data_IF_962035659664
#
_entry.id   IF_962035659664
#
_cell.length_a   1.000
_cell.length_b   1.000
_cell.length_c   1.000
_cell.angle_alpha   90.00
_cell.angle_beta   90.00
_cell.angle_gamma   90.00
#
_symmetry.space_group_name_H-M   'P 1'
#
loop_
_entity.id
_entity.type
_entity.pdbx_description
1 polymer ?
#
# COMPACT_ATOMS: atom_id res chain seq x y z
N UNK A 1 49.60 40.44 -8.31
CA UNK A 1 48.76 40.60 -7.06
C UNK A 1 47.12 41.64 -7.49
N UNK A 2 46.94 42.39 -8.34
CA UNK A 2 45.79 43.19 -9.17
C UNK A 2 44.47 41.85 -9.62
N UNK A 3 45.01 40.96 -10.08
CA UNK A 3 44.06 40.15 -10.99
C UNK A 3 43.18 39.19 -10.01
N UNK A 4 44.15 38.66 -8.53
CA UNK A 4 44.14 37.41 -7.81
C UNK A 4 42.47 38.67 -6.67
N UNK A 5 42.50 39.74 -6.49
CA UNK A 5 41.68 40.57 -5.71
C UNK A 5 40.27 40.52 -6.67
N UNK A 6 40.43 40.62 -8.01
CA UNK A 6 39.08 40.99 -8.42
C UNK A 6 38.35 39.64 -8.67
N UNK A 7 38.93 38.45 -8.93
CA UNK A 7 38.71 37.13 -8.85
C UNK A 7 38.01 36.67 -7.59
N UNK A 8 38.26 37.30 -6.43
CA UNK A 8 38.08 36.90 -5.10
C UNK A 8 36.71 37.95 -4.55
N UNK A 9 36.49 38.82 -5.49
CA UNK A 9 35.32 40.03 -5.30
C UNK A 9 34.02 39.33 -6.13
N UNK A 10 35.04 38.87 -6.89
CA UNK A 10 33.33 38.38 -7.83
C UNK A 10 33.01 37.00 -7.57
N UNK A 11 33.86 36.11 -6.62
CA UNK A 11 33.06 35.09 -5.93
C UNK A 11 32.17 35.14 -4.70
N UNK A 12 32.89 36.46 -3.77
CA UNK A 12 31.89 36.80 -2.85
C UNK A 12 30.25 37.35 -3.34
N UNK A 13 30.42 38.09 -4.34
CA UNK A 13 29.66 38.98 -5.20
C UNK A 13 28.47 38.05 -5.25
N UNK A 14 28.81 36.71 -6.21
CA UNK A 14 28.18 35.89 -6.34
C UNK A 14 27.62 34.90 -5.28
N UNK A 15 28.27 34.82 -4.40
CA UNK A 15 27.70 34.15 -3.44
C UNK A 15 26.93 35.04 -1.94
N UNK A 16 26.89 36.08 -2.20
CA UNK A 16 26.24 37.27 -1.54
C UNK A 16 24.49 36.62 -2.34
N UNK A 17 24.72 37.35 -4.10
CA UNK A 17 23.38 36.94 -5.07
C UNK A 17 22.58 35.38 -4.58
N UNK A 18 23.36 34.67 -4.34
CA UNK A 18 22.73 33.01 -4.34
C UNK A 18 22.17 33.32 -2.96
N UNK A 19 22.98 33.54 -1.85
CA UNK A 19 22.01 33.68 -0.53
C UNK A 19 20.98 34.56 -0.58
N UNK A 20 21.07 35.76 -0.77
CA UNK A 20 19.74 36.55 -1.17
C UNK A 20 18.31 35.70 -1.87
N UNK A 21 18.92 35.37 -3.04
CA UNK A 21 17.53 34.88 -3.12
C UNK A 21 17.10 33.51 -2.72
N UNK A 22 18.20 32.93 -2.15
CA UNK A 22 17.70 31.60 -1.40
C UNK A 22 16.50 31.45 -0.59
N UNK A 23 17.22 32.87 0.25
CA UNK A 23 16.35 33.64 1.77
C UNK A 23 14.74 34.27 1.54
N UNK A 24 14.71 34.33 0.05
CA UNK A 24 13.63 35.52 -0.76
C UNK A 24 12.83 33.54 -0.85
N UNK A 25 13.40 32.50 -1.52
CA UNK A 25 12.60 31.48 -1.77
C UNK A 25 11.79 30.80 -0.52
N UNK A 26 12.49 31.13 0.94
CA UNK A 26 12.32 29.85 1.45
C UNK A 26 11.92 30.84 2.14
N UNK A 27 11.39 32.03 2.29
CA UNK A 27 10.30 33.10 2.96
C UNK A 27 9.03 33.17 2.22
N UNK A 28 8.90 32.48 1.40
CA UNK A 28 7.50 32.63 -0.20
C UNK A 28 7.20 31.24 0.19
N UNK A 29 8.12 30.05 0.32
CA UNK A 29 7.90 29.17 0.96
C UNK A 29 6.70 28.60 1.87
N UNK A 30 7.93 29.66 3.03
CA UNK A 30 7.35 29.22 4.65
C UNK A 30 5.81 29.87 4.30
N UNK A 31 5.21 31.42 3.64
CA UNK A 31 4.30 32.16 3.35
C UNK A 31 3.13 31.08 2.55
N UNK A 32 3.66 30.36 1.82
CA UNK A 32 2.83 29.77 1.08
C UNK A 32 1.72 28.27 1.41
N UNK A 33 3.25 27.50 2.45
CA UNK A 33 2.62 26.88 3.37
C UNK A 33 1.87 27.20 4.71
N UNK A 34 1.76 28.30 5.04
CA UNK A 34 1.68 28.99 6.04
C UNK A 34 -0.25 28.87 5.41
N UNK A 35 -0.46 29.50 4.55
CA UNK A 35 -1.67 29.70 4.16
C UNK A 35 -1.97 28.55 3.51
N UNK A 36 -1.86 27.88 3.22
CA UNK A 36 -2.17 26.58 2.62
C UNK A 36 -2.87 25.34 3.92
N UNK A 37 -2.02 25.66 5.28
CA UNK A 37 -2.37 25.17 6.06
C UNK A 37 -3.11 25.90 7.01
N UNK A 38 -3.63 26.89 6.28
CA UNK A 38 -5.00 27.53 7.07
C UNK A 38 -6.14 27.55 6.18
N UNK A 39 -5.79 27.12 5.29
CA UNK A 39 -6.86 26.57 3.89
C UNK A 39 -7.44 25.16 4.21
N UNK A 40 -6.14 24.35 4.61
CA UNK A 40 -6.76 23.00 5.32
C UNK A 40 -7.60 22.94 6.35
N UNK A 41 -7.22 23.79 7.67
CA UNK A 41 -8.43 23.64 8.36
C UNK A 41 -9.67 24.50 8.11
N UNK A 42 -9.86 25.16 7.10
CA UNK A 42 -10.96 25.27 6.25
C UNK A 42 -11.64 24.55 5.81
N UNK A 43 -11.08 23.53 5.33
CA UNK A 43 -11.47 22.54 4.43
C UNK A 43 -11.56 23.11 3.01
N UNK A 44 -10.83 23.91 2.58
CA UNK A 44 -10.71 24.08 1.24
C UNK A 44 -9.84 23.58 0.72
N UNK A 45 -9.81 22.66 0.35
CA UNK A 45 -8.51 21.52 -0.08
C UNK A 45 -8.28 21.81 -0.95
N UNK A 46 -8.53 22.25 -2.20
CA UNK A 46 -8.33 22.55 -3.48
C UNK A 46 -7.26 23.72 -3.44
N UNK A 47 -7.36 25.01 -2.51
CA UNK A 47 -6.85 25.88 -2.15
C UNK A 47 -5.35 25.63 -1.69
N UNK A 48 -5.48 24.41 -0.23
CA UNK A 48 -4.59 23.83 0.42
C UNK A 48 -3.79 23.01 -0.32
N UNK A 49 -4.31 22.24 -1.12
CA UNK A 49 -2.90 21.17 -2.00
C UNK A 49 -2.58 22.79 -3.04
N UNK A 50 -3.14 23.04 -3.90
CA UNK A 50 -2.28 23.93 -4.68
C UNK A 50 -1.01 24.94 -4.13
N UNK A 51 -1.61 25.60 -2.63
CA UNK A 51 -0.78 26.75 -2.22
C UNK A 51 0.84 25.13 -1.70
N UNK A 52 0.54 24.55 -1.15
CA UNK A 52 1.41 23.47 -0.67
C UNK A 52 2.20 22.86 -1.32
N UNK A 53 1.97 22.59 -2.67
CA UNK A 53 2.63 22.03 -3.78
C UNK A 53 3.55 22.94 -4.38
N UNK A 54 3.03 24.32 -4.55
CA UNK A 54 3.89 25.17 -4.79
C UNK A 54 5.25 25.69 -3.40
N UNK A 55 4.76 25.21 -1.91
CA UNK A 55 5.48 25.38 -1.29
C UNK A 55 6.47 24.40 -1.29
N UNK A 56 6.34 22.90 -1.14
CA UNK A 56 6.88 21.26 -1.81
C UNK A 56 8.00 21.55 -2.74
N UNK A 57 7.33 22.29 -4.06
CA UNK A 57 8.37 22.54 -5.13
C UNK A 57 9.29 23.53 -4.77
N UNK A 58 9.49 24.76 -3.83
CA UNK A 58 10.41 25.61 -3.73
C UNK A 58 11.53 24.81 -2.22
N UNK A 59 10.79 23.98 -1.43
CA UNK A 59 11.31 23.88 -0.42
C UNK A 59 10.57 22.40 -0.49
N UNK A 60 10.98 20.92 -0.02
CA UNK A 60 10.79 19.25 0.13
C UNK A 60 10.33 19.30 1.44
N UNK A 61 11.06 19.98 2.48
CA UNK A 61 10.49 20.16 4.17
C UNK A 61 8.73 20.09 4.12
N UNK A 62 8.18 20.63 3.02
CA UNK A 62 7.01 20.68 2.64
C UNK A 62 6.24 19.48 2.40
N UNK A 63 6.73 18.69 2.06
CA UNK A 63 6.13 17.28 1.64
C UNK A 63 5.24 16.72 2.78
N UNK A 64 5.64 16.52 4.21
CA UNK A 64 4.75 15.73 5.23
C UNK A 64 3.68 16.48 4.98
N UNK A 65 3.61 18.03 5.49
CA UNK A 65 2.27 18.82 5.25
C UNK A 65 0.99 18.39 4.19
N UNK A 66 1.88 18.60 2.76
CA UNK A 66 1.47 18.19 1.74
C UNK A 66 0.62 16.64 1.70
N UNK A 67 1.34 15.86 2.11
CA UNK A 67 0.77 14.42 2.47
C UNK A 67 -0.24 14.40 3.70
N UNK A 68 -0.27 15.00 4.48
CA UNK A 68 -0.96 15.21 5.42
C UNK A 68 -2.71 15.49 4.85
N UNK A 69 -2.46 17.12 3.83
CA UNK A 69 -3.99 16.89 3.35
C UNK A 69 -4.17 16.60 2.05
N UNK A 70 -3.38 15.69 1.57
CA UNK A 70 -3.92 14.33 0.49
C UNK A 70 -4.45 13.70 1.57
N UNK A 71 -4.21 13.11 2.66
CA UNK A 71 -4.85 12.13 3.56
C UNK A 71 -5.94 12.49 4.08
N UNK A 72 -6.10 13.91 4.61
CA UNK A 72 -7.63 14.24 5.03
C UNK A 72 -8.52 14.28 3.85
N UNK A 73 -8.23 14.91 2.70
CA UNK A 73 -9.15 15.16 1.58
C UNK A 73 -9.25 13.81 1.03
N UNK A 74 -8.95 12.70 1.52
CA UNK A 74 -8.93 11.33 0.86
C UNK A 74 -10.07 10.79 1.67
N UNK A 75 -9.69 11.05 3.56
CA UNK A 75 -10.35 11.09 4.30
C UNK A 75 -12.17 11.51 4.32
N UNK A 76 -12.10 12.53 3.59
CA UNK A 76 -13.54 13.15 3.77
C UNK A 76 -13.94 13.02 2.36
N UNK A 77 -13.62 12.15 1.28
CA UNK A 77 -13.99 11.83 -0.03
C UNK A 77 -14.81 10.16 0.15
N UNK A 78 -13.64 9.87 1.29
CA UNK A 78 -14.16 8.39 1.75
C UNK A 78 -15.38 8.38 2.47
N UNK A 79 -15.04 9.33 3.61
CA UNK A 79 -17.09 9.80 3.77
C UNK A 79 -17.90 9.97 3.46
N UNK A 80 -17.86 10.76 2.20
CA UNK A 80 -18.86 11.42 1.58
C UNK A 80 -19.31 9.70 0.39
N UNK A 81 -18.43 8.88 0.68
CA UNK A 81 -18.31 7.91 -0.31
C UNK A 81 -18.17 8.12 -1.59
N UNK A 82 -17.21 8.71 -2.05
CA UNK A 82 -16.80 9.36 -2.95
C UNK A 82 -15.05 8.17 -3.27
N UNK A 83 -15.20 6.59 -3.43
CA UNK A 83 -14.65 5.86 -3.05
C UNK A 83 -13.09 6.29 -3.80
N UNK A 84 -13.47 6.48 -5.06
CA UNK A 84 -12.30 6.37 -6.29
C UNK A 84 -11.80 7.56 -6.12
N UNK A 85 -12.41 8.77 -5.54
CA UNK A 85 -11.53 9.94 -5.16
C UNK A 85 -10.74 9.91 -3.84
N UNK A 86 -11.09 9.30 -3.10
CA UNK A 86 -10.33 8.85 -1.47
C UNK A 86 -8.95 7.93 -1.86
N UNK A 87 -9.33 6.98 -2.73
CA UNK A 87 -8.33 6.00 -3.13
C UNK A 87 -7.17 7.27 -4.11
N UNK A 88 -7.48 7.57 -4.85
CA UNK A 88 -6.21 8.91 -5.30
C UNK A 88 -5.55 9.59 -4.87
N UNK A 89 -6.66 10.28 -4.07
CA UNK A 89 -5.99 11.14 -2.83
C UNK A 89 -5.19 10.78 -2.40
N UNK A 90 -5.13 9.33 -1.60
CA UNK A 90 -4.60 8.38 -0.38
C UNK A 90 -2.79 7.98 -1.17
N UNK A 91 -3.50 7.90 -2.86
CA UNK A 91 -2.04 7.71 -4.00
C UNK A 91 -1.35 8.64 -3.74
N UNK A 92 -1.53 9.83 -4.07
CA UNK A 92 -1.11 11.44 -4.13
C UNK A 92 -0.10 11.28 -2.86
N UNK A 93 -1.03 11.28 -1.73
CA UNK A 93 -0.20 11.31 -0.43
C UNK A 93 0.56 10.06 -0.23
N UNK A 94 0.93 9.15 -0.71
CA UNK A 94 2.07 7.75 -0.50
C UNK A 94 3.25 8.23 -1.44
N UNK A 95 3.37 9.04 -2.55
CA UNK A 95 4.28 9.37 -3.16
C UNK A 95 4.61 10.26 -2.55
N UNK A 96 4.49 11.17 -1.43
CA UNK A 96 5.44 11.78 -0.85
C UNK A 96 5.78 11.43 0.61
N UNK A 97 5.06 10.14 1.10
CA UNK A 97 5.15 9.86 2.16
C UNK A 97 5.16 8.48 2.11
N UNK A 98 5.68 7.73 1.54
CA UNK A 98 5.82 6.29 0.87
C UNK A 98 5.49 5.18 2.17
N UNK A 99 5.98 5.47 3.31
CA UNK A 99 6.73 4.68 4.56
C UNK A 99 5.44 5.19 5.65
N UNK A 100 4.75 5.86 5.19
CA UNK A 100 3.46 5.41 6.44
C UNK A 100 2.35 4.99 6.02
N UNK A 101 2.20 3.68 6.70
CA UNK A 101 1.87 2.81 6.77
C UNK A 101 -0.17 3.07 7.12
N UNK A 102 0.05 4.12 8.28
CA UNK A 102 -1.73 5.06 8.26
C UNK A 102 -2.64 5.33 6.52
N UNK A 103 -1.70 5.80 5.67
CA UNK A 103 -2.12 5.83 4.71
C UNK A 103 -2.39 4.64 3.96
N UNK A 104 -1.72 3.57 3.90
CA UNK A 104 -1.53 2.08 3.21
C UNK A 104 -3.17 1.72 4.16
N UNK A 105 -3.40 1.62 5.39
CA UNK A 105 -4.81 1.28 6.35
C UNK A 105 -5.67 2.15 5.49
N UNK A 106 -5.53 3.36 5.47
CA UNK A 106 -6.97 3.87 4.94
C UNK A 106 -7.15 3.36 3.55
N UNK A 107 -6.10 3.45 2.42
CA UNK A 107 -6.50 3.14 1.22
C UNK A 107 -7.20 1.59 1.10
N UNK A 108 -6.37 0.85 1.93
CA UNK A 108 -6.73 -0.31 1.97
C UNK A 108 -8.44 -0.81 2.55
N UNK A 109 -8.45 0.10 3.22
CA UNK A 109 -10.01 -0.30 4.12
C UNK A 109 -11.00 0.77 2.50
N UNK A 110 -10.94 1.26 2.11
CA UNK A 110 -11.47 1.55 1.24
C UNK A 110 -11.51 1.03 -0.06
N UNK A 111 -10.58 0.15 -0.17
CA UNK A 111 -10.91 -0.68 -1.46
C UNK A 111 -11.51 -1.91 -1.24
N UNK A 112 -11.15 -2.41 -0.11
CA UNK A 112 -11.93 -3.66 0.88
C UNK A 112 -13.66 -3.07 0.59
N UNK A 113 -14.39 -1.67 0.50
CA UNK A 113 -15.85 -1.07 0.38
C UNK A 113 -16.21 -0.96 -0.92
N UNK A 114 -15.21 -1.20 -1.98
CA UNK A 114 -15.74 -1.63 -3.43
C UNK A 114 -15.30 -2.52 -3.98
N UNK A 115 -14.60 -3.49 -3.04
CA UNK A 115 -14.41 -5.01 -3.32
C UNK A 115 -12.71 -5.05 -4.17
N UNK A 116 -12.48 -3.72 -4.39
CA UNK A 116 -10.91 -3.64 -5.16
C UNK A 116 -10.21 -4.94 -4.18
N UNK A 117 -10.30 -6.33 -4.41
CA UNK A 117 -9.68 -7.12 -3.28
C UNK A 117 -7.91 -7.03 -3.61
N UNK A 118 -7.86 -6.93 -5.12
CA UNK A 118 -6.52 -7.41 -5.56
C UNK A 118 -5.73 -6.04 -5.03
N UNK A 119 -6.01 -4.33 -5.16
CA UNK A 119 -5.26 -3.37 -4.21
C UNK A 119 -5.15 -3.49 -3.03
N UNK A 120 -6.53 -3.60 -2.18
CA UNK A 120 -6.23 -4.32 -0.56
C UNK A 120 -5.12 -4.94 -0.47
N UNK A 121 -4.65 -6.32 -1.25
CA UNK A 121 -3.85 -7.34 -0.75
C UNK A 121 -2.47 -6.26 -1.38
N UNK A 122 -2.27 -5.48 -2.17
CA UNK A 122 -1.05 -5.01 -2.73
C UNK A 122 -0.93 -4.04 -1.07
N UNK A 123 -1.43 -3.25 -0.78
CA UNK A 123 -1.55 -2.35 0.42
C UNK A 123 -1.27 -3.17 1.40
N UNK A 124 -1.95 -4.14 1.84
CA UNK A 124 -0.96 -5.03 2.96
C UNK A 124 0.16 -5.99 3.11
N UNK A 125 0.04 -5.79 1.75
CA UNK A 125 1.59 -6.42 1.55
C UNK A 125 3.10 -5.74 1.55
N UNK A 126 2.43 -3.78 1.56
CA UNK A 126 3.47 -3.45 1.80
C UNK A 126 3.40 -3.09 2.98
N UNK A 127 2.34 -2.71 4.04
CA UNK A 127 2.35 -2.83 5.08
C UNK A 127 3.27 -3.62 6.03
N UNK A 128 3.05 -4.91 5.58
CA UNK A 128 3.64 -6.09 6.38
C UNK A 128 4.88 -5.98 6.07
N UNK A 129 5.63 -5.10 4.99
CA UNK A 129 7.16 -5.28 4.62
C UNK A 129 7.60 -3.74 5.64
N UNK A 130 6.94 -2.92 5.88
CA UNK A 130 7.49 -2.03 7.06
C UNK A 130 6.68 -2.39 8.49
N UNK A 131 6.13 -3.16 8.63
CA UNK A 131 5.98 -3.64 9.89
C UNK A 131 5.60 -5.35 10.16
N UNK A 132 6.58 -6.07 10.05
CA UNK A 132 6.88 -7.68 9.57
C UNK A 132 6.29 -7.86 11.05
N UNK A 133 6.23 -7.85 11.80
CA UNK A 133 6.00 -8.37 13.24
C UNK A 133 4.49 -7.95 13.77
N UNK A 134 3.45 -7.29 12.87
CA UNK A 134 2.23 -6.82 13.21
C UNK A 134 1.29 -7.77 12.81
N UNK A 135 0.93 -8.74 13.70
CA UNK A 135 0.12 -9.68 13.69
C UNK A 135 -1.16 -9.25 13.08
N UNK A 136 -2.07 -8.14 13.08
CA UNK A 136 -3.43 -7.67 12.48
C UNK A 136 -3.16 -7.73 11.09
N UNK A 137 -1.76 -7.32 10.17
CA UNK A 137 -2.25 -6.93 8.98
C UNK A 137 -2.20 -8.44 8.27
N UNK A 138 -1.32 -9.73 8.97
CA UNK A 138 -1.83 -11.01 8.07
C UNK A 138 -3.03 -11.26 8.66
N UNK A 139 -3.52 -11.14 9.51
CA UNK A 139 -5.05 -11.31 10.07
C UNK A 139 -6.05 -10.80 9.05
N UNK A 140 -6.11 -9.46 8.18
CA UNK A 140 -6.68 -8.84 7.13
C UNK A 140 -6.24 -9.19 5.73
N UNK A 141 -4.85 -9.24 5.94
CA UNK A 141 -4.89 -10.17 4.41
C UNK A 141 -5.18 -11.48 4.37
N UNK A 142 -5.30 -12.47 5.34
CA UNK A 142 -5.30 -13.72 5.44
C UNK A 142 -7.26 -13.45 5.23
N UNK A 143 -7.53 -12.84 5.83
CA UNK A 143 -9.69 -12.40 5.57
C UNK A 143 -9.53 -12.41 4.05
N UNK A 144 -8.79 -11.08 3.37
CA UNK A 144 -9.33 -11.15 1.90
C UNK A 144 -8.89 -11.84 1.18
N UNK A 145 -8.01 -12.86 1.24
CA UNK A 145 -7.44 -14.03 0.50
C UNK A 145 -8.56 -15.25 0.87
N UNK A 146 -9.09 -15.08 2.23
CA UNK A 146 -10.54 -15.98 2.63
C UNK A 146 -11.61 -15.59 1.32
N UNK A 147 -12.28 -14.21 1.12
CA UNK A 147 -13.18 -13.67 0.36
C UNK A 147 -12.77 -13.63 -1.50
N UNK A 148 -11.74 -14.22 -1.13
CA UNK A 148 -10.95 -14.38 -3.10
C UNK A 148 -11.25 -16.34 -2.91
N UNK A 149 -11.27 -16.75 -1.97
CA UNK A 149 -11.42 -17.93 -2.23
C UNK A 149 -9.84 -18.33 -2.31
N UNK A 150 -9.01 -17.66 -1.84
CA UNK A 150 -7.38 -18.25 -2.05
C UNK A 150 -7.13 -18.82 -0.80
N UNK A 151 -7.77 -20.39 -0.44
CA UNK A 151 -7.26 -20.68 0.60
C UNK A 151 -5.82 -21.33 0.93
N UNK A 152 -5.16 -21.63 0.10
CA UNK A 152 -3.37 -21.25 0.27
C UNK A 152 -2.56 -20.29 0.95
N UNK A 153 -3.04 -18.99 0.11
CA UNK A 153 -2.80 -17.65 0.73
C UNK A 153 -2.83 -17.47 2.26
N UNK A 154 -4.28 -17.76 2.50
CA UNK A 154 -5.13 -17.32 3.63
C UNK A 154 -4.57 -18.25 4.88
N UNK A 155 -4.15 -19.80 4.53
CA UNK A 155 -3.10 -20.35 5.10
C UNK A 155 -1.51 -19.98 5.91
N UNK A 156 -0.99 -19.95 4.72
CA UNK A 156 -0.05 -19.25 4.68
C UNK A 156 0.22 -18.12 5.70
N UNK A 157 -0.92 -17.01 5.90
CA UNK A 157 -0.93 -15.66 6.79
C UNK A 157 -1.13 -16.17 8.21
N UNK A 158 -2.16 -17.52 8.21
CA UNK A 158 -2.85 -17.91 9.00
C UNK A 158 -1.64 -18.10 10.00
N UNK A 159 -0.54 -19.29 9.58
CA UNK A 159 0.30 -19.82 10.28
C UNK A 159 1.39 -19.01 10.49
N UNK A 160 1.76 -17.74 9.68
CA UNK A 160 2.74 -16.44 9.80
C UNK A 160 1.82 -16.03 11.49
N UNK A 161 0.43 -15.85 11.88
CA UNK A 161 0.47 -15.30 12.96
C UNK A 161 0.23 -16.29 13.72
N UNK A 162 -0.03 -17.77 13.99
CA UNK A 162 0.29 -18.50 15.06
C UNK A 162 1.91 -18.75 15.65
N UNK A 163 2.39 -18.38 14.38
CA UNK A 163 3.89 -18.53 14.37
C UNK A 163 4.58 -16.98 15.69
N UNK A 164 3.67 -16.02 15.32
CA UNK A 164 4.09 -14.81 16.15
C UNK A 164 3.70 -14.98 17.58
N UNK A 165 1.74 -15.45 17.45
CA UNK A 165 1.37 -15.90 18.26
C UNK A 165 0.37 -17.18 18.70
N UNK A 166 0.86 -17.87 19.21
CA UNK A 166 0.67 -19.21 18.75
C UNK A 166 -0.94 -19.36 19.77
N UNK A 167 -0.89 -18.48 20.51
CA UNK A 167 -2.70 -18.89 21.18
C UNK A 167 -3.78 -17.81 20.43
N UNK A 168 -3.56 -17.52 19.55
CA UNK A 168 -3.90 -16.84 18.39
C UNK A 168 -5.32 -17.35 18.53
N UNK A 169 -6.57 -16.83 18.64
CA UNK A 169 -8.10 -17.55 19.06
C UNK A 169 -8.42 -17.80 17.44
N UNK A 170 -8.61 -16.27 16.61
CA UNK A 170 -8.76 -16.38 15.37
C UNK A 170 -8.17 -17.04 14.23
N UNK A 171 -6.79 -17.25 14.50
CA UNK A 171 -5.91 -17.64 13.28
C UNK A 171 -6.31 -19.28 13.73
N UNK A 172 -6.33 -19.94 14.96
CA UNK A 172 -6.63 -21.14 15.31
C UNK A 172 -8.13 -21.55 14.54
N UNK A 173 -9.18 -21.15 14.45
CA UNK A 173 -9.98 -21.08 14.06
C UNK A 173 -10.20 -20.74 12.85
N UNK A 174 -9.33 -20.40 12.30
CA UNK A 174 -9.47 -19.99 10.53
C UNK A 174 -8.72 -21.14 9.90
N UNK A 175 -8.05 -21.37 10.50
CA UNK A 175 -6.88 -22.95 10.42
C UNK A 175 -7.23 -23.97 9.82
N UNK A 176 -8.83 -24.30 11.12
CA UNK A 176 -9.16 -25.59 11.20
C UNK A 176 -10.60 -24.97 10.08
N UNK A 177 -10.91 -24.09 9.73
CA UNK A 177 -11.93 -24.07 8.80
C UNK A 177 -11.31 -24.23 7.46
N UNK A 178 -10.09 -23.89 6.86
CA UNK A 178 -9.30 -23.95 5.76
C UNK A 178 -8.92 -25.65 5.54
N UNK A 179 -8.35 -26.45 6.63
CA UNK A 179 -8.65 -27.34 6.64
C UNK A 179 -9.52 -28.19 6.22
N UNK A 180 -10.66 -28.26 6.71
CA UNK A 180 -12.18 -28.66 6.60
C UNK A 180 -12.38 -28.83 5.56
N UNK A 181 -11.97 -26.71 4.45
CA UNK A 181 -12.31 -26.84 3.25
C UNK A 181 -11.58 -27.70 2.26
N UNK A 182 -10.38 -28.02 2.80
CA UNK A 182 -9.07 -28.80 2.01
C UNK A 182 -9.69 -30.11 2.03
N UNK A 183 -10.11 -30.57 3.07
CA UNK A 183 -10.28 -31.68 3.49
C UNK A 183 -11.84 -32.55 2.59
N UNK A 184 -12.70 -31.37 2.41
CA UNK A 184 -13.75 -31.76 1.85
C UNK A 184 -13.73 -31.54 -0.20
N UNK A 185 -12.73 -30.66 -0.67
CA UNK A 185 -12.00 -30.89 -1.87
C UNK A 185 -11.97 -31.77 -2.37
N UNK A 186 -11.15 -32.54 -1.35
CA UNK A 186 -9.91 -33.88 -2.18
C UNK A 186 -11.11 -35.06 -1.68
N UNK A 187 -11.75 -35.04 -0.39
CA UNK A 187 -13.69 -35.82 -0.80
C UNK A 187 -14.19 -36.12 -2.32
N UNK A 188 -14.04 -35.14 -2.99
CA UNK A 188 -14.75 -34.81 -4.63
C UNK A 188 -14.14 -35.38 -5.60
N UNK A 189 -12.90 -35.50 -5.51
CA UNK A 189 -11.66 -36.11 -6.54
C UNK A 189 -12.16 -37.09 -6.82
N UNK A 190 -12.64 -38.07 -7.96
CA UNK A 190 -13.22 -39.28 -8.21
C UNK A 190 -11.78 -40.13 -8.40
N UNK A 191 -11.51 -41.67 -7.35
CA UNK A 191 -9.87 -42.04 -7.38
C UNK A 191 -9.66 -42.06 -9.13
N UNK A 192 -8.39 -42.22 -9.23
CA UNK A 192 -7.79 -42.47 -9.91
C UNK A 192 -8.31 -43.78 -11.13
N UNK A 193 -8.61 -43.70 -12.15
CA UNK A 193 -9.32 -44.48 -13.05
C UNK A 193 -8.27 -45.97 -12.84
N UNK A 194 -8.63 -46.75 -12.14
CA UNK A 194 -7.37 -48.35 -12.70
C UNK A 194 -6.91 -48.15 -13.69
N UNK A 195 -5.80 -48.33 -14.10
CA UNK A 195 -5.18 -48.92 -15.75
C UNK A 195 -5.95 -50.13 -16.04
N UNK A 196 -6.98 -50.35 -17.36
CA UNK A 196 -7.69 -50.87 -17.87
C UNK A 196 -6.62 -52.14 -18.03
N UNK A 197 -6.83 -53.58 -18.08
CA UNK A 197 -6.09 -54.68 -18.09
C UNK A 197 -5.86 -54.90 -19.66
N UNK A 198 -4.73 -55.39 -20.10
CA UNK A 198 -4.67 -55.43 -21.66
C UNK A 198 -5.34 -56.47 -22.24
N UNK A 199 -5.60 -56.40 -23.16
CA UNK A 199 -6.81 -57.34 -23.71
C UNK A 199 -5.53 -58.42 -23.95
N UNK A 200 -6.84 -59.62 -23.41
CA UNK A 200 -5.95 -61.08 -23.49
C UNK A 200 -6.36 -61.81 -24.83
N UNK A 201 -5.21 -61.68 -25.65
CA UNK A 201 -5.12 -62.43 -26.73
C UNK A 201 -5.62 -63.73 -27.08
N UNK A 202 -6.77 -63.88 -28.03
CA UNK A 202 -7.26 -65.39 -28.39
C UNK A 202 -6.00 -66.75 -28.79
N UNK A 203 -6.16 -67.56 -28.10
CA UNK A 203 -5.47 -68.26 -28.00
C UNK A 203 -6.27 -69.05 -29.47
N UNK A 204 -4.98 -69.43 -30.52
CA UNK A 204 -5.30 -69.96 -31.80
C UNK A 204 -5.28 -70.99 -31.81
N UNK A 205 -7.02 -71.35 -32.09
CA UNK A 205 -7.11 -72.73 -32.46
C UNK A 205 -6.22 -73.55 -33.75
N UNK A 206 -5.09 -74.25 -33.26
CA UNK A 206 -4.66 -75.83 -34.21
C UNK A 206 -5.99 -76.54 -34.47
N UNK A 207 -6.26 -76.39 -35.78
CA UNK A 207 -6.87 -77.90 -36.59
C UNK A 207 -5.65 -78.64 -36.81
N UNK A 208 -6.53 -79.57 -36.97
CA UNK A 208 -5.90 -81.10 -37.32
C UNK A 208 -4.70 -81.23 -38.52
#
# INVERSE_FOLDING_TARGET
MKKSIAFTLIIALALCVVSGAESKKNVEANKLAREGAEAAKNQDWDKAVELLRKATAMDKKYSDELSAVYQRRGYADASQQQYQDAITEYGEALKLTPQDVRIYEQRAAVEMKINDYDKALADYSEIIKLKPNEIRYYNYRAYIYELKNDSTNSMTDTEKVLKLDPNNQDAKGRKQRLEQKAAANVSVTPPPSTPKPPPTSPHGKKKP
#
